data_IF_047644858296
#
_entry.id   IF_047644858296
#
_cell.length_a   1.000
_cell.length_b   1.000
_cell.length_c   1.000
_cell.angle_alpha   90.00
_cell.angle_beta   90.00
_cell.angle_gamma   90.00
#
_symmetry.space_group_name_H-M   'P 1'
#
loop_
_entity.id
_entity.type
_entity.pdbx_description
1 polymer ?
#
# COMPACT_ATOMS: atom_id res chain seq x y z
N UNK A 1 11.04 20.61 -29.04
CA UNK A 1 11.67 19.49 -28.97
C UNK A 1 12.26 19.11 -27.47
N UNK A 2 11.13 18.31 -26.76
CA UNK A 2 11.57 17.97 -25.28
C UNK A 2 12.27 16.70 -25.66
N UNK A 3 13.95 16.73 -25.29
CA UNK A 3 14.13 15.49 -25.46
C UNK A 3 14.07 14.60 -23.59
N UNK A 4 13.34 13.45 -23.92
CA UNK A 4 13.35 12.88 -22.24
C UNK A 4 14.88 12.25 -22.36
N UNK A 5 14.65 12.13 -21.03
CA UNK A 5 16.36 11.59 -20.58
C UNK A 5 16.11 10.56 -20.36
N UNK A 6 17.78 10.05 -21.44
CA UNK A 6 18.12 8.64 -21.40
C UNK A 6 17.61 7.85 -20.19
N UNK A 7 17.72 8.14 -19.32
CA UNK A 7 17.76 7.37 -17.72
C UNK A 7 16.39 7.09 -17.30
N UNK A 8 15.04 7.63 -17.58
CA UNK A 8 14.14 7.57 -17.68
C UNK A 8 13.61 5.83 -18.45
N UNK A 9 14.43 6.05 -19.99
CA UNK A 9 14.05 4.65 -20.59
C UNK A 9 14.52 3.74 -20.42
N UNK A 10 15.64 3.51 -20.02
CA UNK A 10 16.51 3.06 -19.13
C UNK A 10 15.54 2.06 -18.02
N UNK A 11 15.11 2.86 -16.91
CA UNK A 11 14.45 2.50 -15.90
C UNK A 11 13.15 2.12 -16.26
N UNK A 12 12.64 2.29 -16.86
CA UNK A 12 11.29 1.48 -17.92
C UNK A 12 11.58 0.68 -18.52
N UNK A 13 12.71 0.31 -19.45
CA UNK A 13 13.28 -0.92 -19.70
C UNK A 13 13.50 -1.74 -19.20
N UNK A 14 14.06 -1.81 -17.62
CA UNK A 14 14.56 -2.84 -16.86
C UNK A 14 13.12 -2.83 -16.06
N UNK A 15 12.42 -2.33 -15.96
CA UNK A 15 11.09 -2.44 -15.10
C UNK A 15 9.87 -3.43 -15.59
N UNK A 16 10.21 -3.13 -17.38
CA UNK A 16 9.34 -4.24 -18.44
C UNK A 16 9.83 -5.43 -18.33
N UNK A 17 11.33 -5.78 -18.27
CA UNK A 17 11.99 -6.93 -18.17
C UNK A 17 11.87 -7.46 -17.04
N UNK A 18 11.87 -6.93 -16.06
CA UNK A 18 11.59 -7.44 -14.14
C UNK A 18 9.97 -7.79 -14.33
N UNK A 19 8.90 -7.48 -14.83
CA UNK A 19 7.77 -7.88 -15.15
C UNK A 19 7.38 -9.05 -16.12
N UNK A 20 8.65 -9.53 -16.76
CA UNK A 20 8.28 -10.15 -17.60
C UNK A 20 7.52 -10.18 -18.92
N UNK A 21 7.62 -8.86 -19.54
CA UNK A 21 6.93 -7.75 -20.34
C UNK A 21 7.86 -7.50 -21.49
N UNK A 22 8.59 -7.98 -21.39
CA UNK A 22 9.52 -7.73 -23.03
C UNK A 22 9.63 -8.66 -23.91
N UNK A 23 8.98 -8.03 -24.62
CA UNK A 23 8.20 -9.22 -26.02
C UNK A 23 7.93 -7.38 -27.49
N UNK A 24 9.23 -6.83 -27.63
CA UNK A 24 9.23 -6.41 -29.08
C UNK A 24 9.25 -7.08 -29.93
N UNK A 25 8.27 -7.73 -30.89
CA UNK A 25 8.13 -8.05 -32.27
C UNK A 25 6.35 -8.27 -32.90
N UNK A 26 6.28 -7.86 -33.93
CA UNK A 26 5.06 -7.83 -34.31
C UNK A 26 4.30 -9.28 -34.93
N UNK A 27 3.09 -9.34 -35.19
CA UNK A 27 2.95 -10.22 -36.10
C UNK A 27 1.72 -11.52 -35.60
N UNK A 28 0.98 -11.72 -36.05
CA UNK A 28 0.08 -12.72 -36.07
C UNK A 28 -0.67 -14.11 -34.95
N UNK A 29 -1.40 -13.83 -34.63
CA UNK A 29 -2.94 -14.18 -35.42
C UNK A 29 -3.07 -15.98 -35.04
N UNK A 30 -4.45 -15.82 -34.52
CA UNK A 30 -4.70 -17.27 -34.47
C UNK A 30 -4.02 -18.20 -32.91
N UNK A 31 -4.48 -19.31 -32.39
CA UNK A 31 -5.03 -20.20 -32.77
C UNK A 31 -5.97 -20.43 -31.21
N UNK A 32 -7.31 -20.66 -31.37
CA UNK A 32 -8.39 -21.24 -30.12
C UNK A 32 -8.08 -23.04 -30.26
N UNK A 33 -7.54 -23.82 -29.36
CA UNK A 33 -7.30 -25.00 -29.57
C UNK A 33 -9.29 -25.28 -28.83
N UNK A 34 -9.51 -25.66 -29.65
CA UNK A 34 -10.94 -25.97 -29.48
C UNK A 34 -11.47 -27.55 -29.26
N UNK A 35 -11.86 -28.02 -27.69
CA UNK A 35 -12.09 -28.94 -27.18
C UNK A 35 -12.89 -29.97 -27.72
N UNK A 36 -12.82 -31.07 -28.15
CA UNK A 36 -13.79 -31.88 -28.91
C UNK A 36 -14.57 -32.97 -28.40
N UNK A 37 -15.43 -33.02 -28.32
CA UNK A 37 -16.47 -33.99 -28.14
C UNK A 37 -16.69 -35.66 -29.05
N UNK A 38 -16.55 -36.78 -28.72
CA UNK A 38 -17.19 -37.80 -29.48
C UNK A 38 -18.32 -37.93 -29.70
N UNK A 39 -18.24 -39.18 -30.89
CA UNK A 39 -19.54 -39.23 -31.71
C UNK A 39 -20.10 -40.25 -31.33
N UNK A 40 -21.80 -39.71 -31.11
CA UNK A 40 -22.86 -41.06 -31.17
C UNK A 40 -23.83 -41.45 -32.77
N UNK A 41 -23.82 -42.45 -32.84
CA UNK A 41 -23.72 -43.14 -34.16
C UNK A 41 -25.44 -42.62 -34.66
N UNK A 42 -25.18 -42.76 -36.37
CA UNK A 42 -26.51 -42.76 -37.30
C UNK A 42 -26.78 -44.42 -37.01
N UNK A 43 -28.31 -44.27 -37.33
CA UNK A 43 -28.79 -45.67 -37.80
C UNK A 43 -29.69 -45.08 -39.16
N UNK A 44 -30.44 -45.05 -40.21
CA UNK A 44 -30.71 -45.27 -41.31
C UNK A 44 -32.35 -45.41 -41.36
N UNK A 45 -32.82 -45.19 -42.45
CA UNK A 45 -33.71 -44.18 -43.12
C UNK A 45 -35.23 -44.97 -43.07
N UNK A 46 -36.50 -44.10 -42.74
CA UNK A 46 -37.55 -45.03 -43.58
C UNK A 46 -37.70 -44.70 -44.95
N UNK A 47 -38.43 -46.14 -45.64
CA UNK A 47 -38.81 -46.17 -46.79
C UNK A 47 -40.23 -45.46 -46.96
N UNK A 48 -40.59 -45.17 -47.98
CA UNK A 48 -41.62 -44.28 -48.49
C UNK A 48 -43.09 -44.99 -49.95
N UNK A 49 -43.60 -45.01 -49.19
CA UNK A 49 -45.46 -44.86 -50.74
C UNK A 49 -45.33 -45.88 -51.39
N UNK A 50 -46.56 -46.58 -51.95
CA UNK A 50 -47.67 -46.22 -52.03
C UNK A 50 -48.79 -47.37 -52.81
N UNK A 51 -49.71 -47.63 -53.35
CA UNK A 51 -51.51 -46.64 -53.00
C UNK A 51 -52.39 -48.05 -52.61
N UNK A 52 -53.57 -47.02 -52.86
CA UNK A 52 -54.87 -47.81 -51.86
C UNK A 52 -55.86 -48.92 -52.88
N UNK A 53 -56.94 -49.15 -51.87
CA UNK A 53 -58.21 -49.52 -52.47
C UNK A 53 -58.73 -50.85 -51.99
N UNK A 54 -60.01 -51.35 -51.61
CA UNK A 54 -61.18 -50.12 -51.31
C UNK A 54 -61.78 -50.77 -49.93
N UNK A 55 -62.07 -49.95 -49.16
CA UNK A 55 -63.54 -50.41 -48.00
C UNK A 55 -64.45 -51.48 -48.11
N UNK A 56 -63.97 -52.46 -46.95
CA UNK A 56 -64.88 -53.01 -46.42
C UNK A 56 -65.95 -52.44 -45.47
N UNK A 57 -67.13 -51.96 -44.91
CA UNK A 57 -67.78 -51.54 -43.68
C UNK A 57 -67.41 -52.48 -42.40
N UNK A 58 -66.71 -52.32 -41.51
CA UNK A 58 -66.55 -51.97 -40.01
C UNK A 58 -67.40 -51.43 -39.44
N UNK A 59 -68.27 -51.71 -38.80
CA UNK A 59 -69.16 -51.32 -37.66
C UNK A 59 -68.69 -50.01 -36.66
N UNK A 60 -69.31 -49.29 -36.73
CA UNK A 60 -69.16 -47.57 -35.98
C UNK A 60 -68.53 -48.55 -34.43
N UNK A 61 -67.03 -47.74 -33.98
CA UNK A 61 -66.82 -48.18 -32.66
C UNK A 61 -67.61 -47.67 -31.70
N UNK A 62 -68.21 -48.64 -30.82
CA UNK A 62 -68.58 -47.41 -30.01
C UNK A 62 -68.45 -46.51 -28.91
N UNK A 63 -69.29 -45.46 -28.50
CA UNK A 63 -68.54 -44.15 -27.86
C UNK A 63 -67.60 -44.37 -26.94
N UNK A 64 -66.10 -44.11 -26.90
CA UNK A 64 -65.15 -44.24 -25.80
C UNK A 64 -65.83 -43.53 -24.85
N UNK A 65 -66.41 -44.10 -23.14
CA UNK A 65 -66.56 -43.63 -22.39
C UNK A 65 -65.68 -42.70 -21.67
N UNK A 66 -66.54 -40.85 -21.91
CA UNK A 66 -65.33 -40.06 -20.76
C UNK A 66 -64.68 -41.06 -19.79
N UNK A 67 -63.22 -40.36 -19.42
CA UNK A 67 -62.83 -40.70 -18.38
C UNK A 67 -63.24 -40.06 -17.30
N UNK A 68 -63.45 -40.80 -16.37
CA UNK A 68 -64.40 -40.98 -15.31
C UNK A 68 -63.56 -39.43 -14.45
N UNK A 69 -64.81 -38.02 -13.97
CA UNK A 69 -63.61 -37.55 -13.55
C UNK A 69 -62.77 -37.26 -12.28
N UNK A 70 -62.10 -36.47 -12.42
CA UNK A 70 -60.73 -36.39 -11.53
C UNK A 70 -61.44 -36.95 -9.86
N UNK A 71 -61.16 -37.73 -9.27
CA UNK A 71 -60.99 -38.15 -7.46
C UNK A 71 -61.38 -36.73 -7.03
N UNK A 72 -62.19 -36.22 -6.33
CA UNK A 72 -61.70 -34.86 -5.44
C UNK A 72 -60.79 -35.22 -4.19
N UNK A 73 -59.89 -33.98 -4.64
CA UNK A 73 -58.57 -34.36 -3.30
C UNK A 73 -58.75 -34.67 -1.95
N UNK A 74 -58.23 -35.85 -1.72
CA UNK A 74 -58.04 -36.09 -0.24
C UNK A 74 -57.88 -34.79 0.80
N UNK A 75 -58.74 -34.90 1.79
CA UNK A 75 -58.04 -33.49 3.17
C UNK A 75 -56.61 -33.91 3.21
N UNK A 76 -55.45 -34.31 2.96
CA UNK A 76 -54.22 -34.43 2.52
C UNK A 76 -54.03 -33.78 1.59
N UNK A 77 -54.38 -34.00 0.15
CA UNK A 77 -53.83 -33.32 -1.37
C UNK A 77 -54.47 -31.97 -0.95
N UNK A 78 -55.84 -31.39 -0.67
CA UNK A 78 -55.99 -30.22 -0.44
C UNK A 78 -55.44 -29.57 0.75
N UNK A 79 -54.93 -30.20 1.31
CA UNK A 79 -54.12 -29.32 2.50
C UNK A 79 -52.43 -29.22 2.34
N UNK A 80 -52.28 -30.12 1.61
CA UNK A 80 -50.64 -29.74 0.36
C UNK A 80 -50.89 -29.05 -0.27
N UNK A 81 -51.39 -28.93 -1.21
CA UNK A 81 -51.95 -27.45 -2.26
C UNK A 81 -51.98 -26.55 -1.37
N UNK A 82 -52.95 -26.07 -0.63
CA UNK A 82 -53.23 -25.07 0.08
C UNK A 82 -51.57 -24.14 1.06
N UNK A 83 -50.78 -25.46 0.89
CA UNK A 83 -49.32 -25.01 1.83
C UNK A 83 -48.51 -23.94 0.68
N UNK A 84 -48.61 -22.51 1.17
CA UNK A 84 -47.87 -21.50 0.22
C UNK A 84 -46.28 -21.94 0.63
N UNK A 85 -45.74 -22.02 -0.62
CA UNK A 85 -44.31 -22.42 -0.84
C UNK A 85 -43.12 -21.13 -1.16
N UNK A 86 -41.92 -21.14 -0.55
CA UNK A 86 -41.00 -20.47 -0.63
C UNK A 86 -40.58 -20.31 -2.07
N UNK A 87 -40.96 -19.07 -2.62
CA UNK A 87 -40.20 -18.98 -4.44
C UNK A 87 -38.57 -19.71 -4.13
N UNK A 88 -37.94 -20.19 -5.22
CA UNK A 88 -36.82 -20.69 -5.31
C UNK A 88 -35.51 -19.56 -5.27
N UNK A 89 -36.60 -18.40 -6.18
CA UNK A 89 -35.38 -17.19 -6.06
C UNK A 89 -35.48 -16.46 -4.60
N UNK A 90 -36.45 -16.17 -3.91
CA UNK A 90 -36.32 -15.95 -2.62
C UNK A 90 -35.24 -17.04 -1.41
N UNK A 91 -35.32 -18.32 -1.75
CA UNK A 91 -34.23 -19.05 -1.41
C UNK A 91 -32.31 -18.49 -1.23
N UNK A 92 -32.38 -18.22 -2.71
CA UNK A 92 -31.18 -17.82 -3.26
C UNK A 92 -30.62 -16.34 -2.82
N UNK A 93 -31.76 -15.47 -2.89
CA UNK A 93 -31.76 -14.69 -2.84
C UNK A 93 -30.93 -14.19 -1.10
N UNK A 94 -31.89 -14.57 -0.34
CA UNK A 94 -31.51 -14.98 1.04
C UNK A 94 -29.84 -15.63 1.37
N UNK A 95 -29.69 -16.75 0.44
CA UNK A 95 -28.52 -17.29 0.72
C UNK A 95 -27.19 -15.88 0.41
N UNK A 96 -27.44 -15.14 -0.81
CA UNK A 96 -26.56 -14.58 -1.26
C UNK A 96 -26.45 -13.31 -0.20
N UNK A 97 -27.65 -12.91 0.39
CA UNK A 97 -27.06 -11.71 1.34
C UNK A 97 -26.24 -11.50 2.91
N UNK A 98 -25.78 -12.96 3.00
CA UNK A 98 -24.42 -13.12 4.05
C UNK A 98 -22.98 -12.98 3.27
N UNK A 99 -22.85 -13.40 2.06
CA UNK A 99 -21.98 -12.84 0.85
C UNK A 99 -21.83 -11.75 1.01
N UNK A 100 -23.34 -11.14 0.45
CA UNK A 100 -22.44 -9.71 0.28
C UNK A 100 -22.54 -8.81 1.07
N UNK A 101 -22.86 -8.95 2.59
CA UNK A 101 -23.05 -8.05 3.68
C UNK A 101 -21.23 -8.45 3.70
N UNK A 102 -20.92 -9.89 3.64
CA UNK A 102 -18.92 -9.53 4.21
C UNK A 102 -18.31 -9.48 2.79
N UNK A 103 -18.79 -9.48 1.83
CA UNK A 103 -18.18 -8.46 1.11
C UNK A 103 -18.50 -6.59 0.84
N UNK A 104 -19.09 -6.79 1.21
CA UNK A 104 -19.81 -5.19 1.73
C UNK A 104 -19.07 -4.29 2.93
N UNK A 105 -18.93 -5.22 4.09
CA UNK A 105 -18.34 -4.92 5.27
C UNK A 105 -16.91 -4.81 4.58
N UNK A 106 -16.01 -5.82 4.09
CA UNK A 106 -14.77 -5.74 3.61
C UNK A 106 -14.79 -4.45 2.50
N UNK A 107 -15.18 -4.28 1.62
CA UNK A 107 -15.24 -3.02 0.97
C UNK A 107 -15.26 -1.73 1.68
N UNK A 108 -16.11 -1.74 2.78
CA UNK A 108 -16.27 -0.17 3.06
C UNK A 108 -15.32 -0.43 4.75
N UNK A 109 -14.66 -1.49 4.93
CA UNK A 109 -13.83 -1.34 5.67
C UNK A 109 -12.37 -0.88 5.15
N UNK A 110 -11.92 0.51 5.56
CA UNK A 110 -10.48 0.65 4.87
C UNK A 110 -9.85 -0.41 5.52
N UNK A 111 -8.61 -0.36 4.86
CA UNK A 111 -7.36 -0.73 5.09
C UNK A 111 -6.99 0.07 5.91
N UNK A 112 -6.74 0.03 7.42
CA UNK A 112 -5.55 1.21 7.83
C UNK A 112 -4.35 1.49 6.74
N UNK A 113 -4.53 2.88 6.01
CA UNK A 113 -3.48 3.23 5.43
C UNK A 113 -2.61 3.74 6.90
N UNK A 114 -2.01 2.57 6.88
CA UNK A 114 -0.83 2.91 7.98
C UNK A 114 0.11 4.59 7.32
N UNK A 115 0.18 5.21 7.86
CA UNK A 115 0.69 6.62 7.33
C UNK A 115 2.34 6.41 6.88
N UNK A 116 2.47 5.68 5.81
CA UNK A 116 3.19 4.98 5.20
C UNK A 116 4.78 5.59 5.13
N UNK A 117 5.73 5.07 6.06
CA UNK A 117 7.10 5.07 5.91
C UNK A 117 7.15 6.20 6.48
N UNK A 118 8.71 6.53 6.60
CA UNK A 118 9.39 7.51 7.82
C UNK A 118 8.61 9.26 8.02
N UNK A 119 7.91 9.63 7.03
CA UNK A 119 7.29 10.73 7.30
C UNK A 119 6.18 10.69 8.62
N UNK A 120 5.58 9.32 8.29
CA UNK A 120 4.25 9.01 9.18
C UNK A 120 4.54 8.60 10.38
N UNK A 121 5.60 7.75 10.50
CA UNK A 121 6.08 7.39 11.78
C UNK A 121 6.49 8.60 12.47
N UNK A 122 7.41 9.43 11.78
CA UNK A 122 7.49 10.89 12.42
C UNK A 122 6.56 11.38 12.84
N UNK A 123 6.04 11.65 11.98
CA UNK A 123 4.36 12.69 12.99
C UNK A 123 3.83 11.50 14.09
N UNK A 124 3.64 10.68 14.31
CA UNK A 124 3.34 10.05 15.49
C UNK A 124 4.06 10.05 16.72
N UNK A 125 5.50 9.64 16.49
CA UNK A 125 6.97 10.07 17.10
C UNK A 125 6.98 11.58 17.73
N UNK A 126 6.64 12.35 17.17
CA UNK A 126 6.74 13.80 17.32
C UNK A 126 6.15 14.28 18.44
N UNK A 127 4.88 13.81 18.41
CA UNK A 127 4.15 13.88 19.80
C UNK A 127 5.02 13.87 21.36
N UNK A 128 6.14 13.16 21.49
CA UNK A 128 6.68 13.25 22.35
C UNK A 128 8.22 14.54 22.20
N UNK A 129 8.12 15.27 21.32
CA UNK A 129 8.70 16.82 21.33
C UNK A 129 7.92 17.76 21.06
N UNK A 130 6.64 17.54 21.31
CA UNK A 130 5.57 18.62 20.62
C UNK A 130 5.58 19.94 21.91
N UNK A 131 5.60 19.38 23.15
CA UNK A 131 5.33 20.15 24.28
C UNK A 131 6.92 21.05 24.07
N UNK A 132 7.79 21.13 24.01
CA UNK A 132 9.27 21.83 23.93
C UNK A 132 9.61 22.74 22.24
N UNK A 133 8.61 21.56 21.55
CA UNK A 133 8.89 21.87 19.81
C UNK A 133 7.42 21.73 19.62
N UNK A 134 6.70 22.81 19.65
CA UNK A 134 5.40 23.05 18.87
C UNK A 134 5.23 23.08 17.52
N UNK A 135 6.37 22.64 17.13
CA UNK A 135 6.21 22.76 15.69
C UNK A 135 6.33 24.16 14.42
N UNK A 136 5.97 25.10 15.29
CA UNK A 136 6.45 26.59 14.98
C UNK A 136 8.12 27.38 15.55
N UNK A 137 7.70 28.47 15.78
CA UNK A 137 8.98 29.76 16.21
C UNK A 137 8.56 29.67 17.26
N UNK A 138 8.03 29.13 18.15
CA UNK A 138 7.53 29.45 19.42
C UNK A 138 7.72 27.86 20.60
N UNK A 139 8.44 28.02 21.77
CA UNK A 139 8.66 26.56 22.42
C UNK A 139 9.68 27.21 22.98
N UNK A 140 10.14 26.09 24.06
CA UNK A 140 11.47 26.00 25.08
C UNK A 140 13.00 25.69 23.76
N UNK A 141 12.18 24.85 22.78
CA UNK A 141 13.33 24.54 21.69
C UNK A 141 13.35 25.29 20.65
N UNK A 142 14.44 25.38 19.69
CA UNK A 142 14.54 26.04 18.58
C UNK A 142 13.45 25.84 17.71
N UNK A 143 13.12 26.40 16.79
CA UNK A 143 11.74 26.34 15.66
C UNK A 143 12.49 25.46 15.05
N UNK A 144 11.75 25.00 13.64
CA UNK A 144 11.79 24.07 12.67
C UNK A 144 11.35 24.96 11.24
N UNK A 145 10.38 25.97 11.70
CA UNK A 145 9.94 26.85 10.59
C UNK A 145 10.82 27.84 9.88
N UNK A 146 10.60 28.16 7.98
CA UNK A 146 11.58 28.65 7.54
C UNK A 146 12.76 28.50 7.38
N UNK A 147 12.88 27.58 7.26
CA UNK A 147 14.34 26.77 6.93
C UNK A 147 15.32 26.46 8.02
N UNK A 148 15.00 26.99 9.68
CA UNK A 148 15.83 27.08 10.78
C UNK A 148 16.34 25.75 10.96
N UNK A 149 15.94 24.52 10.93
CA UNK A 149 16.52 23.13 11.20
C UNK A 149 16.98 22.95 10.11
N UNK A 150 17.39 23.26 8.53
CA UNK A 150 18.51 23.30 7.65
C UNK A 150 19.65 24.19 7.97
N UNK A 151 19.36 25.28 8.40
CA UNK A 151 20.43 26.12 8.42
C UNK A 151 21.52 25.78 10.01
N UNK A 152 20.75 25.10 10.82
CA UNK A 152 21.41 24.48 11.87
C UNK A 152 21.97 23.22 11.44
N UNK A 153 21.37 22.18 10.84
CA UNK A 153 21.62 20.88 10.14
C UNK A 153 21.42 20.96 8.68
N UNK A 154 22.74 21.18 8.19
CA UNK A 154 22.60 21.18 6.38
C UNK A 154 23.03 19.51 6.07
N UNK A 155 23.44 18.86 7.23
CA UNK A 155 23.52 17.24 6.83
C UNK A 155 22.32 16.80 7.64
N UNK A 156 21.54 15.94 7.38
CA UNK A 156 20.52 15.13 8.34
C UNK A 156 21.36 13.92 9.23
N UNK A 157 22.26 13.77 8.91
CA UNK A 157 23.87 13.20 10.36
C UNK A 157 23.53 13.77 11.55
N UNK A 158 23.87 15.28 11.30
CA UNK A 158 23.97 16.11 12.74
C UNK A 158 22.81 16.02 13.47
N UNK A 159 21.63 16.07 12.50
CA UNK A 159 20.54 16.46 13.26
C UNK A 159 20.18 14.84 14.03
N UNK A 160 20.18 13.78 13.25
CA UNK A 160 19.98 12.63 14.21
C UNK A 160 20.76 12.56 15.18
N UNK A 161 21.95 12.86 14.80
CA UNK A 161 23.13 12.49 16.03
C UNK A 161 22.89 13.27 17.63
N UNK A 162 22.53 14.98 16.79
CA UNK A 162 22.12 15.77 18.14
C UNK A 162 21.00 14.94 18.73
N UNK A 163 19.69 14.71 17.93
CA UNK A 163 18.32 14.38 18.80
C UNK A 163 18.47 12.94 19.54
N UNK A 164 19.83 12.04 18.82
CA UNK A 164 19.97 10.65 19.57
C UNK A 164 20.81 10.26 20.74
N UNK A 165 21.59 11.89 21.06
CA UNK A 165 22.45 11.50 22.35
C UNK A 165 22.23 13.08 23.24
N UNK A 166 21.19 13.81 22.68
CA UNK A 166 20.90 15.12 23.66
C UNK A 166 22.14 16.00 24.27
N UNK A 167 21.66 17.13 25.00
CA UNK A 167 22.59 17.83 25.32
C UNK A 167 23.56 17.87 26.16
N UNK A 168 23.37 16.42 27.17
CA UNK A 168 23.85 16.00 28.42
C UNK A 168 24.92 15.45 27.65
N UNK A 169 25.00 14.47 26.74
CA UNK A 169 25.90 13.47 26.19
C UNK A 169 27.01 14.06 25.95
N UNK A 170 26.67 15.13 24.78
CA UNK A 170 27.45 16.33 23.81
C UNK A 170 28.51 17.15 24.79
N UNK A 171 27.70 17.57 25.99
CA UNK A 171 28.50 18.55 26.85
C UNK A 171 29.46 17.34 27.69
N UNK A 172 28.78 15.98 28.01
CA UNK A 172 30.10 14.65 28.53
C UNK A 172 31.09 14.72 27.29
N UNK A 173 30.97 15.26 26.68
CA UNK A 173 31.83 14.84 24.92
C UNK A 173 32.74 15.87 25.24
N UNK A 174 32.48 17.35 25.65
CA UNK A 174 33.00 18.70 25.28
C UNK A 174 32.80 19.23 23.95
N UNK A 175 31.74 18.59 23.70
CA UNK A 175 31.24 19.45 22.16
C UNK A 175 30.12 20.30 22.48
N UNK A 176 30.75 20.97 22.09
CA UNK A 176 29.15 22.34 21.97
C UNK A 176 28.89 22.60 20.93
N UNK A 177 29.01 22.75 19.58
CA UNK A 177 28.30 23.23 18.48
C UNK A 177 27.76 21.95 17.68
N UNK A 178 26.49 21.58 18.13
CA UNK A 178 26.04 19.98 17.15
C UNK A 178 25.46 19.83 15.84
N UNK A 179 25.23 21.40 14.98
CA UNK A 179 25.21 21.32 13.59
C UNK A 179 26.50 22.29 13.26
N UNK A 180 26.02 22.92 12.35
CA UNK A 180 26.47 24.07 11.55
C UNK A 180 27.50 25.19 12.12
N UNK A 181 28.80 24.83 12.44
CA UNK A 181 29.68 26.05 12.91
C UNK A 181 29.79 26.99 12.21
N UNK A 182 29.16 28.03 11.09
CA UNK A 182 29.41 28.28 9.93
C UNK A 182 27.72 29.35 9.77
N UNK A 183 27.06 28.74 10.83
CA UNK A 183 25.59 29.42 10.53
C UNK A 183 25.11 30.62 10.56
N UNK A 184 24.67 31.08 9.65
CA UNK A 184 24.18 32.59 9.49
C UNK A 184 23.23 32.80 10.71
N UNK A 185 23.97 33.88 11.18
CA UNK A 185 23.06 34.55 12.53
C UNK A 185 23.61 33.11 13.82
N UNK A 186 25.15 32.88 13.59
CA UNK A 186 25.48 32.51 14.45
C UNK A 186 25.59 30.28 14.88
N UNK A 187 26.55 29.58 15.49
CA UNK A 187 26.12 28.40 15.47
C UNK A 187 25.47 28.06 16.51
N UNK A 188 24.54 27.47 16.54
CA UNK A 188 23.88 26.98 17.78
C UNK A 188 24.94 25.94 18.99
N UNK A 189 24.83 26.27 20.25
CA UNK A 189 25.46 25.87 21.19
C UNK A 189 24.75 25.23 21.97
N UNK A 190 24.97 23.92 22.30
CA UNK A 190 24.59 22.82 23.33
C UNK A 190 23.95 23.78 24.84
N UNK A 191 22.72 23.19 25.14
CA UNK A 191 21.94 23.43 26.28
C UNK A 191 21.68 25.27 26.25
N UNK A 192 21.81 25.92 25.10
CA UNK A 192 21.45 27.30 24.77
C UNK A 192 20.25 27.69 25.04
N UNK A 193 19.08 26.92 24.53
CA UNK A 193 17.68 27.20 24.79
C UNK A 193 16.91 26.20 26.05
N UNK A 194 18.46 25.67 26.28
CA UNK A 194 17.53 24.79 27.86
C UNK A 194 17.80 23.03 27.28
N UNK A 195 18.19 22.23 28.20
CA UNK A 195 18.49 20.69 27.73
C UNK A 195 17.88 20.00 27.14
N UNK A 196 18.01 20.06 25.90
CA UNK A 196 17.55 18.63 24.46
C UNK A 196 17.38 17.73 25.13
N UNK A 197 16.68 16.62 25.24
CA UNK A 197 16.81 15.32 26.11
C UNK A 197 17.54 14.37 24.74
N UNK A 198 18.39 13.48 25.30
CA UNK A 198 18.82 12.49 24.48
C UNK A 198 18.04 11.09 24.35
N UNK A 199 17.01 10.98 22.88
CA UNK A 199 16.68 9.95 22.97
C UNK A 199 16.49 8.10 22.34
N UNK A 200 18.09 8.17 22.48
CA UNK A 200 18.77 7.47 21.82
C UNK A 200 18.24 6.27 23.33
N UNK A 201 17.85 5.01 22.80
CA UNK A 201 17.49 4.00 23.52
C UNK A 201 15.98 4.29 24.56
N UNK A 202 15.71 5.34 24.43
CA UNK A 202 13.94 5.60 24.57
C UNK A 202 13.18 5.40 23.51
N UNK A 203 13.78 5.93 22.10
CA UNK A 203 13.17 5.85 21.09
C UNK A 203 14.19 4.82 19.99
N UNK A 204 13.29 4.00 19.01
CA UNK A 204 14.29 3.17 17.91
C UNK A 204 15.13 3.99 17.29
N UNK A 205 15.88 3.30 16.65
CA UNK A 205 16.86 3.92 15.47
C UNK A 205 15.71 4.54 14.85
N UNK A 206 14.93 3.99 14.29
CA UNK A 206 13.91 3.64 12.94
C UNK A 206 13.11 5.30 13.32
N UNK A 207 12.56 5.07 14.72
CA UNK A 207 11.47 6.31 15.47
C UNK A 207 12.25 7.59 15.40
N UNK A 208 13.69 7.36 15.38
CA UNK A 208 15.03 8.65 15.48
C UNK A 208 14.51 9.08 13.83
N UNK A 209 15.41 8.34 13.14
CA UNK A 209 15.18 8.74 11.92
C UNK A 209 13.92 9.04 11.05
N UNK A 210 12.87 8.55 11.82
CA UNK A 210 11.01 9.35 11.18
C UNK A 210 10.90 10.52 11.53
N UNK A 211 11.04 10.73 13.20
CA UNK A 211 10.79 11.74 13.28
C UNK A 211 12.12 13.34 13.14
N UNK A 212 13.27 12.89 12.74
CA UNK A 212 13.85 13.92 12.15
C UNK A 212 13.64 13.72 10.42
N UNK A 213 13.03 13.40 9.78
CA UNK A 213 12.42 12.99 8.58
C UNK A 213 11.20 14.14 8.33
N UNK A 214 10.50 13.86 9.20
CA UNK A 214 9.02 14.89 9.56
C UNK A 214 9.33 16.27 9.88
N UNK A 215 10.54 15.99 11.02
CA UNK A 215 10.66 17.55 11.23
C UNK A 215 11.70 18.56 10.02
N UNK A 216 11.83 17.65 9.48
CA UNK A 216 12.82 18.38 8.02
C UNK A 216 11.89 18.79 6.75
N UNK A 217 10.72 17.69 6.60
CA UNK A 217 10.44 17.78 5.33
C UNK A 217 8.89 18.13 5.67
N UNK A 218 8.23 17.73 6.78
CA UNK A 218 6.79 18.52 7.48
C UNK A 218 6.87 19.73 7.80
N UNK A 219 8.01 20.19 8.76
CA UNK A 219 7.76 21.18 9.67
C UNK A 219 9.05 22.46 9.23
N UNK A 220 9.73 21.74 8.77
CA UNK A 220 10.96 22.48 8.30
C UNK A 220 11.45 23.49 7.06
N UNK A 221 10.34 22.67 6.04
CA UNK A 221 10.34 23.69 4.62
C UNK A 221 11.69 22.64 4.16
N UNK A 222 11.93 21.40 4.02
CA UNK A 222 13.01 21.08 2.72
C UNK A 222 12.03 20.67 1.45
N UNK A 223 12.46 20.49 0.43
CA UNK A 223 11.69 20.60 -0.59
C UNK A 223 11.98 18.87 -1.02
N UNK A 224 11.67 18.17 -1.22
CA UNK A 224 11.31 16.55 -1.28
C UNK A 224 11.50 16.41 -3.04
N UNK A 225 11.60 17.72 -4.09
CA UNK A 225 11.46 17.51 -5.31
C UNK A 225 12.62 18.53 -5.83
N UNK A 226 12.88 19.07 -4.61
CA UNK A 226 14.10 20.64 -5.05
C UNK A 226 15.62 19.89 -4.86
N UNK A 227 15.78 21.19 -4.11
CA UNK A 227 17.37 21.14 -3.10
C UNK A 227 17.96 19.56 -2.47
N UNK A 228 16.70 19.10 -1.64
CA UNK A 228 16.71 18.00 -0.78
C UNK A 228 16.60 17.17 -1.21
N UNK A 229 16.24 16.41 -2.73
CA UNK A 229 15.75 15.52 -3.33
C UNK A 229 16.66 14.54 -3.19
N UNK A 230 18.03 14.53 -3.50
CA UNK A 230 18.91 13.19 -2.86
C UNK A 230 18.77 12.88 -1.82
N UNK A 231 19.06 13.72 -0.86
CA UNK A 231 18.29 13.39 1.08
C UNK A 231 17.45 12.77 1.30
N UNK A 232 16.04 13.50 0.74
CA UNK A 232 15.03 12.60 0.78
C UNK A 232 14.69 11.68 0.19
N UNK A 233 15.33 10.94 -1.25
CA UNK A 233 15.29 9.60 -1.95
C UNK A 233 16.05 8.65 -0.83
N UNK A 234 17.47 9.17 -0.19
CA UNK A 234 18.06 8.27 0.53
C UNK A 234 17.84 7.99 1.99
N UNK A 235 16.58 8.78 2.71
CA UNK A 235 16.56 9.04 4.33
C UNK A 235 15.28 8.86 4.87
N UNK A 236 14.08 9.85 3.71
CA UNK A 236 12.87 9.74 3.80
C UNK A 236 11.89 9.62 3.02
N UNK A 237 12.19 9.28 1.75
CA UNK A 237 11.50 8.18 0.72
C UNK A 237 10.34 6.82 1.53
N UNK A 238 8.92 6.80 0.92
CA UNK A 238 9.16 5.16 1.58
C UNK A 238 9.94 4.05 1.10
N UNK A 239 10.13 4.56 0.29
CA UNK A 239 11.80 3.76 -0.60
C UNK A 239 13.00 3.80 -0.10
N UNK A 240 13.28 4.58 0.68
CA UNK A 240 14.51 4.75 1.28
C UNK A 240 15.34 3.88 1.96
N UNK A 241 16.89 4.04 1.29
CA UNK A 241 17.69 3.11 1.46
C UNK A 241 17.96 2.45 2.92
N UNK A 242 18.13 3.94 3.83
CA UNK A 242 17.86 4.05 5.15
C UNK A 242 17.53 3.54 6.14
N UNK A 243 15.38 3.97 5.86
CA UNK A 243 14.68 3.76 6.69
C UNK A 243 15.06 2.12 6.57
N UNK A 244 14.75 1.36 5.40
CA UNK A 244 14.58 -0.03 4.75
C UNK A 244 15.12 -0.75 5.76
N UNK A 245 17.05 -0.52 5.84
CA UNK A 245 17.93 -0.86 6.74
C UNK A 245 17.63 -0.70 8.26
N UNK A 246 16.93 0.27 8.46
CA UNK A 246 16.88 0.64 9.98
C UNK A 246 15.67 -0.71 10.56
N UNK A 247 14.28 -0.43 9.54
CA UNK A 247 13.36 -1.59 9.49
C UNK A 247 14.07 -2.96 9.65
N UNK A 248 14.91 -3.04 8.78
CA UNK A 248 15.51 -4.63 9.03
C UNK A 248 16.48 -4.75 10.19
N UNK A 249 16.67 -3.89 10.97
CA UNK A 249 17.16 -3.94 12.64
C UNK A 249 18.52 -3.51 12.35
N UNK A 250 18.75 -2.96 11.10
CA UNK A 250 20.18 -2.04 11.48
C UNK A 250 20.04 -1.04 12.38
N UNK A 251 21.57 -0.53 12.79
CA UNK A 251 21.68 0.61 13.48
C UNK A 251 22.37 1.82 12.95
N UNK A 252 22.16 2.86 13.50
CA UNK A 252 22.29 4.05 12.86
C UNK A 252 23.94 4.36 13.65
N UNK A 253 24.24 3.60 14.33
CA UNK A 253 25.73 3.93 14.52
C UNK A 253 26.71 3.58 14.04
N UNK A 254 26.42 2.71 12.72
CA UNK A 254 27.77 2.05 11.69
C UNK A 254 26.85 2.25 10.55
N UNK A 255 25.58 2.89 10.11
CA UNK A 255 24.86 3.33 8.87
C UNK A 255 25.71 3.29 8.13
N UNK A 256 27.11 4.39 8.46
CA UNK A 256 27.81 4.77 7.24
C UNK A 256 28.60 3.42 6.59
N UNK A 257 28.66 2.75 7.11
CA UNK A 257 29.16 1.09 6.46
C UNK A 257 28.22 0.50 5.75
N UNK A 258 27.06 0.51 5.43
CA UNK A 258 25.88 -0.22 4.93
C UNK A 258 25.47 0.25 4.15
N UNK A 259 25.17 2.28 4.17
CA UNK A 259 24.90 2.68 3.23
C UNK A 259 26.10 4.02 2.26
N UNK A 260 26.10 3.78 1.38
CA UNK A 260 27.41 4.40 0.44
C UNK A 260 26.94 5.78 0.78
N UNK A 261 28.19 6.92 1.00
CA UNK A 261 27.97 8.35 1.02
C UNK A 261 27.09 8.83 2.03
N UNK A 262 27.20 8.65 3.23
CA UNK A 262 26.46 9.07 4.66
C UNK A 262 27.89 9.02 5.72
N UNK A 263 27.42 10.04 6.53
CA UNK A 263 28.56 10.76 7.18
C UNK A 263 28.44 9.72 8.31
N UNK A 264 29.33 9.23 8.96
CA UNK A 264 29.10 8.57 10.26
C UNK A 264 28.35 8.98 11.64
N UNK A 265 27.13 8.72 12.04
CA UNK A 265 26.69 9.38 12.78
C UNK A 265 27.45 8.83 14.48
N UNK A 266 27.71 7.62 13.95
CA UNK A 266 28.96 7.19 15.02
C UNK A 266 28.06 6.40 16.44
N UNK A 267 28.94 6.63 17.70
CA UNK A 267 28.82 6.14 18.67
C UNK A 267 29.02 6.94 20.19
N UNK A 268 29.93 8.11 19.82
CA UNK A 268 29.80 9.17 20.49
C UNK A 268 29.59 10.78 19.32
N UNK A 269 29.07 11.74 20.53
CA UNK A 269 28.72 12.78 19.85
C UNK A 269 30.07 13.12 18.96
N UNK A 270 29.92 14.04 18.05
CA UNK A 270 31.04 14.53 17.49
C UNK A 270 30.41 16.23 17.14
N UNK A 271 31.49 17.46 17.10
CA UNK A 271 31.12 18.18 15.92
C UNK A 271 30.42 18.68 14.92
N UNK A 272 29.36 19.19 15.22
CA UNK A 272 28.52 19.41 13.76
C UNK A 272 29.52 19.94 12.33
N UNK A 273 28.92 19.78 11.53
CA UNK A 273 29.39 20.27 10.51
C UNK A 273 29.06 21.00 8.95
N UNK A 274 29.62 21.84 8.20
CA UNK A 274 29.11 23.11 7.52
C UNK A 274 28.68 22.23 6.35
N UNK A 275 28.01 23.02 5.69
CA UNK A 275 27.15 22.65 4.29
C UNK A 275 28.41 22.22 3.41
N UNK A 276 28.51 20.99 2.71
CA UNK A 276 29.50 20.75 1.72
C UNK A 276 29.35 21.79 0.80
N UNK A 277 30.49 21.77 -0.13
CA UNK A 277 31.68 22.62 -0.71
C UNK A 277 30.59 22.15 -2.61
#
# INVERSE_FOLDING_TARGET
>A
MTEIPEHLLKRSRDRRAALGLGGDDAGSGGDATENKPAPAASAAPAASAAPAAPAGRAAAPAPATPPPPPKPDTPVVAAYKKRRRVPFWAMAALGVLPVWAFLYARALTEQPEEVAGPLGIGAEVFANCQSCHPGGNEGAGYGFVGGEVLLTFPHIEDQIRYVYFGTEQYNIAGVQIYGNPDREGGAHITGAMGPMPGWGGSLTDEEILSVVCHERYTLGGADPTGEYAEEYETWCSEEAPVFADLEAGGALADLDQRVEGIMPIGTEPIPGSPPSE
#
